data_IF_705519491468
#
_entry.id   IF_705519491468
#
_cell.length_a   1.000
_cell.length_b   1.000
_cell.length_c   1.000
_cell.angle_alpha   90.00
_cell.angle_beta   90.00
_cell.angle_gamma   90.00
#
_symmetry.space_group_name_H-M   'P 1'
#
loop_
_entity.id
_entity.type
_entity.pdbx_description
1 polymer ?
#
# COMPACT_ATOMS: atom_id res chain seq x y z
N UNK A 1 7.67 -17.98 -0.17
CA UNK A 1 6.92 -16.75 0.02
C UNK A 1 5.90 -16.52 1.01
N UNK A 2 6.45 -15.54 1.84
CA UNK A 2 5.31 -15.18 2.68
C UNK A 2 3.86 -14.97 2.41
N UNK A 3 3.55 -14.20 1.50
CA UNK A 3 2.11 -14.15 1.24
C UNK A 3 1.31 -15.55 0.42
N UNK A 4 1.86 -16.57 0.44
CA UNK A 4 1.66 -17.96 -0.82
C UNK A 4 1.13 -17.74 -2.01
N UNK A 5 1.36 -16.53 -2.75
CA UNK A 5 0.49 -15.82 -4.51
C UNK A 5 1.20 -17.05 -5.16
N UNK A 6 0.19 -17.77 -6.03
CA UNK A 6 0.67 -18.62 -6.97
C UNK A 6 -0.02 -17.72 -8.34
N UNK A 7 -0.45 -16.52 -8.34
CA UNK A 7 -0.75 -15.66 -9.19
C UNK A 7 -0.97 -14.54 -9.02
N UNK A 8 -0.82 -13.64 -9.76
CA UNK A 8 -0.76 -12.09 -9.26
C UNK A 8 -2.60 -11.35 -8.82
N UNK A 9 -3.26 -12.31 -9.66
CA UNK A 9 -4.74 -11.93 -9.68
C UNK A 9 -5.09 -12.45 -7.96
N UNK A 10 -4.39 -12.99 -6.92
CA UNK A 10 -4.51 -13.60 -5.92
C UNK A 10 -4.22 -12.55 -4.43
N UNK A 11 -3.76 -11.75 -4.81
CA UNK A 11 -3.07 -10.63 -4.08
C UNK A 11 -3.82 -9.14 -4.65
N UNK A 12 -4.43 -8.79 -3.32
CA UNK A 12 -4.95 -7.29 -3.39
C UNK A 12 -4.13 -5.99 -2.64
N UNK A 13 -3.89 -5.13 -3.34
CA UNK A 13 -2.70 -3.89 -3.26
C UNK A 13 -3.91 -2.94 -2.61
N UNK A 14 -3.12 -2.46 -1.15
CA UNK A 14 -4.03 -1.13 -0.65
C UNK A 14 -2.24 0.04 -0.40
N UNK A 15 -3.02 0.95 -0.25
CA UNK A 15 -2.20 1.90 0.22
C UNK A 15 -2.30 2.43 2.11
N UNK A 16 -2.06 2.83 3.21
CA UNK A 16 -2.24 3.55 3.73
C UNK A 16 -2.47 5.23 3.90
N UNK A 17 -3.41 6.16 3.90
CA UNK A 17 -3.55 6.97 4.32
C UNK A 17 -3.91 7.65 5.10
N UNK A 18 -2.96 8.78 5.70
CA UNK A 18 -2.95 10.09 6.27
C UNK A 18 -4.16 10.92 6.75
N UNK A 19 -4.74 11.23 7.40
CA UNK A 19 -6.01 12.42 7.36
C UNK A 19 -6.14 13.12 8.19
N UNK A 20 -5.13 14.34 7.85
CA UNK A 20 -4.97 15.43 9.23
C UNK A 20 -6.74 16.19 8.71
N UNK A 21 -6.77 16.91 10.07
CA UNK A 21 -7.88 18.19 10.03
C UNK A 21 -8.41 18.62 9.00
N UNK A 22 -7.37 19.54 7.87
CA UNK A 22 -7.41 20.01 6.70
C UNK A 22 -7.36 19.08 5.50
N UNK A 23 -8.60 18.92 5.06
CA UNK A 23 -9.02 17.84 3.90
C UNK A 23 -7.39 18.01 2.68
N UNK A 24 -7.34 18.63 2.43
CA UNK A 24 -6.37 19.26 1.03
C UNK A 24 -5.12 18.46 1.51
N UNK A 25 -4.63 18.01 2.66
CA UNK A 25 -3.17 17.74 3.16
C UNK A 25 -3.56 16.27 3.13
N UNK A 26 -4.41 15.50 2.67
CA UNK A 26 -4.75 14.00 2.54
C UNK A 26 -3.42 13.30 1.49
N UNK A 27 -2.73 12.25 2.56
CA UNK A 27 -1.53 12.18 2.04
C UNK A 27 -1.29 10.60 1.95
N UNK A 28 -0.87 9.50 1.05
CA UNK A 28 -1.04 8.29 0.85
C UNK A 28 0.45 7.61 0.43
N UNK A 29 0.74 6.43 1.70
CA UNK A 29 2.35 6.09 1.64
C UNK A 29 2.11 5.04 0.80
N UNK A 30 2.75 5.51 -0.52
CA UNK A 30 3.16 4.95 -1.88
C UNK A 30 4.61 3.90 -1.45
N UNK A 31 4.83 4.52 -0.76
CA UNK A 31 6.49 3.83 -0.61
C UNK A 31 6.23 1.90 0.06
N UNK A 32 5.14 2.25 1.06
CA UNK A 32 4.81 0.97 1.55
C UNK A 32 3.58 -0.03 1.90
N UNK A 33 3.19 0.03 0.35
CA UNK A 33 1.90 -0.56 0.18
C UNK A 33 1.81 -2.13 1.29
N UNK A 34 -0.18 -1.93 1.40
CA UNK A 34 -0.33 -3.29 2.50
C UNK A 34 -0.44 -4.32 0.72
N UNK A 35 0.16 -5.84 0.87
CA UNK A 35 -0.30 -6.83 0.06
C UNK A 35 -0.72 -7.90 0.66
N UNK A 36 -2.35 -8.10 0.24
CA UNK A 36 -3.25 -9.35 0.82
C UNK A 36 -3.37 -10.08 0.09
N UNK A 37 -3.11 -11.19 0.03
CA UNK A 37 -3.67 -12.63 0.10
C UNK A 37 -4.74 -13.09 0.57
N UNK A 38 -6.11 -12.82 -0.11
CA UNK A 38 -7.39 -12.67 0.78
C UNK A 38 -7.79 -14.45 0.90
N UNK A 39 -7.58 -15.08 0.10
CA UNK A 39 -7.75 -16.66 0.18
C UNK A 39 -7.05 -16.73 1.09
N UNK A 40 -5.96 -16.77 0.98
CA UNK A 40 -5.05 -17.66 2.41
C UNK A 40 -5.28 -16.40 3.79
N UNK A 41 -5.67 -15.52 3.99
CA UNK A 41 -5.52 -14.74 5.15
C UNK A 41 -4.16 -14.05 5.39
N UNK A 42 -3.53 -14.02 4.76
CA UNK A 42 -1.95 -13.12 4.57
C UNK A 42 -1.75 -11.97 4.51
N UNK A 43 -1.85 -10.74 5.04
CA UNK A 43 -1.22 -9.63 4.52
C UNK A 43 0.87 -9.33 5.34
N UNK A 44 0.98 -8.17 4.17
CA UNK A 44 2.13 -8.13 4.56
C UNK A 44 2.36 -6.67 3.99
N UNK A 45 3.03 -5.19 5.24
CA UNK A 45 3.80 -4.17 4.30
C UNK A 45 4.49 -4.30 3.56
N UNK A 46 4.84 -3.99 2.46
CA UNK A 46 6.00 -4.08 1.67
C UNK A 46 6.54 -2.85 1.39
N UNK A 47 8.04 -2.98 1.84
CA UNK A 47 8.32 -1.31 1.63
C UNK A 47 9.37 -1.35 0.01
N UNK A 48 9.04 -0.59 -1.10
CA UNK A 48 9.70 -0.66 -2.33
C UNK A 48 10.74 -0.28 -2.58
N UNK A 49 11.86 -0.67 -1.90
CA UNK A 49 13.33 -0.02 -2.30
C UNK A 49 13.84 0.04 -3.46
N UNK A 50 14.34 1.73 -3.45
CA UNK A 50 14.48 1.94 -4.93
C UNK A 50 13.47 2.03 -6.33
N UNK A 51 12.35 2.14 -5.54
CA UNK A 51 10.78 2.16 -6.10
C UNK A 51 10.69 3.19 -6.90
N UNK A 52 11.05 4.67 -6.32
CA UNK A 52 10.67 6.21 -6.97
C UNK A 52 9.63 6.20 -5.74
N UNK A 53 8.88 5.37 -5.66
CA UNK A 53 7.57 5.97 -5.06
C UNK A 53 7.46 6.55 -3.70
N UNK A 54 6.95 7.83 -3.15
CA UNK A 54 7.07 9.06 -2.24
C UNK A 54 6.42 7.98 -1.29
N UNK A 55 7.13 8.37 0.23
CA UNK A 55 6.25 7.94 1.57
C UNK A 55 5.04 8.99 1.60
N UNK A 56 5.00 10.15 0.87
CA UNK A 56 3.66 10.70 0.80
C UNK A 56 3.48 11.46 -0.32
N UNK A 57 2.57 11.28 -1.04
CA UNK A 57 1.84 11.13 -1.77
C UNK A 57 0.38 12.11 -1.68
N UNK A 58 0.39 13.13 -2.48
CA UNK A 58 -1.00 14.08 -1.94
C UNK A 58 -2.03 13.27 -2.57
N UNK A 59 -3.19 13.23 -2.00
CA UNK A 59 -4.37 13.09 -2.94
C UNK A 59 -5.73 13.59 -3.77
N UNK A 60 -5.31 15.14 -3.11
CA UNK A 60 -5.88 15.89 -3.16
C UNK A 60 -5.76 17.31 -3.44
N UNK A 61 -5.81 17.61 -4.83
CA UNK A 61 -5.46 19.03 -5.43
C UNK A 61 -5.89 20.30 -4.42
#
# INVERSE_FOLDING_TARGET
AILKLKKVKQGQVFVLVAIPEDPSRIRANLLAPLVINVLRRLGKQVILEQSGYPLQYQLVK
#
